data_IF_919119239622
#
_entry.id   IF_919119239622
#
_cell.length_a   1.000
_cell.length_b   1.000
_cell.length_c   1.000
_cell.angle_alpha   90.00
_cell.angle_beta   90.00
_cell.angle_gamma   90.00
#
_symmetry.space_group_name_H-M   'P 1'
#
loop_
_entity.id
_entity.type
_entity.pdbx_description
1 polymer ?
#
# COMPACT_ATOMS: atom_id res chain seq x y z
N UNK A 1 -43.01 -21.36 -29.80
CA UNK A 1 -43.56 -20.60 -29.83
C UNK A 1 -44.83 -20.21 -28.33
N UNK A 2 -44.79 -19.17 -28.42
CA UNK A 2 -45.94 -19.08 -26.90
C UNK A 2 -45.59 -19.16 -25.46
N UNK A 3 -44.96 -18.24 -24.89
CA UNK A 3 -45.30 -17.55 -23.70
C UNK A 3 -46.41 -17.67 -23.35
N UNK A 4 -46.52 -17.87 -22.00
CA UNK A 4 -47.76 -17.40 -21.14
C UNK A 4 -47.07 -17.35 -20.02
N UNK A 5 -47.62 -15.61 -19.24
CA UNK A 5 -47.21 -14.70 -18.27
C UNK A 5 -48.69 -14.43 -17.46
N UNK A 6 -48.83 -14.80 -16.60
CA UNK A 6 -50.08 -14.25 -15.89
C UNK A 6 -49.22 -14.11 -14.61
N UNK A 7 -49.47 -13.13 -13.74
CA UNK A 7 -48.73 -12.47 -12.06
C UNK A 7 -50.08 -12.26 -11.38
N UNK A 8 -49.68 -12.76 -9.88
CA UNK A 8 -50.29 -12.59 -8.70
C UNK A 8 -51.51 -12.90 -8.45
N UNK A 9 -51.24 -13.77 -7.05
CA UNK A 9 -51.65 -13.21 -5.62
C UNK A 9 -51.34 -14.10 -4.22
N UNK A 10 -50.70 -14.17 -3.70
CA UNK A 10 -50.42 -14.25 -2.22
C UNK A 10 -50.58 -15.61 -1.70
N UNK A 11 -48.72 -15.48 -0.81
CA UNK A 11 -48.54 -16.15 0.36
C UNK A 11 -47.99 -17.59 0.39
N UNK A 12 -46.85 -18.27 -0.24
CA UNK A 12 -46.32 -19.40 0.48
C UNK A 12 -45.11 -19.21 1.16
N UNK A 13 -44.89 -19.63 2.29
CA UNK A 13 -43.49 -19.38 3.09
C UNK A 13 -42.44 -20.53 2.67
N UNK A 14 -41.42 -20.46 2.85
CA UNK A 14 -40.17 -21.14 3.04
C UNK A 14 -39.57 -21.92 1.87
N UNK A 15 -38.60 -21.71 1.01
CA UNK A 15 -36.92 -22.19 1.22
C UNK A 15 -36.24 -21.62 0.57
N UNK A 16 -35.61 -21.10 1.39
CA UNK A 16 -34.31 -20.88 1.44
C UNK A 16 -33.30 -22.36 0.81
N UNK A 17 -32.82 -21.95 -0.85
CA UNK A 17 -31.59 -22.70 -0.89
C UNK A 17 -30.11 -21.72 -1.68
N UNK A 18 -29.84 -21.34 -0.07
CA UNK A 18 -28.41 -20.62 -0.51
C UNK A 18 -27.43 -21.92 -0.62
N UNK A 19 -27.09 -22.30 -2.00
CA UNK A 19 -25.84 -22.86 -2.35
C UNK A 19 -24.89 -22.00 -1.70
N UNK A 20 -24.57 -22.10 -0.36
CA UNK A 20 -23.08 -21.48 -0.26
C UNK A 20 -21.89 -22.97 -0.09
N UNK A 21 -21.11 -23.03 -1.22
CA UNK A 21 -19.89 -24.35 -0.99
C UNK A 21 -18.99 -22.83 -1.99
N UNK A 22 -18.80 -21.69 -1.26
CA UNK A 22 -18.06 -20.61 -0.98
C UNK A 22 -17.18 -21.43 0.20
N UNK A 23 -16.25 -22.42 0.18
CA UNK A 23 -15.03 -22.98 0.53
C UNK A 23 -14.33 -21.56 1.24
N UNK A 24 -15.35 -21.29 2.78
CA UNK A 24 -14.70 -20.35 3.50
C UNK A 24 -13.20 -21.36 4.18
N UNK A 25 -12.59 -21.32 3.55
CA UNK A 25 -11.03 -21.15 4.31
C UNK A 25 -11.16 -19.95 5.09
N UNK A 26 -10.84 -20.04 5.99
CA UNK A 26 -10.82 -19.33 7.34
C UNK A 26 -9.29 -18.63 7.04
N UNK A 27 -9.56 -17.22 6.38
CA UNK A 27 -8.44 -16.36 6.44
C UNK A 27 -7.75 -16.40 7.28
N UNK A 28 -6.78 -17.17 7.81
CA UNK A 28 -5.98 -17.25 8.87
C UNK A 28 -5.01 -16.25 8.54
N UNK A 29 -4.97 -14.86 9.16
CA UNK A 29 -4.42 -14.04 8.87
C UNK A 29 -3.13 -14.07 9.27
N UNK A 30 -2.24 -14.18 8.41
CA UNK A 30 -0.82 -14.88 8.77
C UNK A 30 -0.06 -13.67 8.99
N UNK A 31 0.82 -13.83 10.74
CA UNK A 31 1.39 -12.69 11.40
C UNK A 31 2.44 -12.09 10.20
N UNK A 32 2.54 -10.72 9.58
CA UNK A 32 3.72 -10.22 9.11
C UNK A 32 5.41 -10.68 9.87
N UNK A 33 5.65 -10.67 8.83
CA UNK A 33 7.27 -10.88 9.27
C UNK A 33 8.25 -10.26 8.57
N UNK A 34 9.46 -9.83 9.45
CA UNK A 34 10.55 -9.35 8.55
C UNK A 34 12.12 -10.37 8.41
N UNK A 35 12.57 -9.65 7.29
CA UNK A 35 14.02 -10.50 7.01
C UNK A 35 14.49 -10.78 8.24
N UNK A 36 15.62 -11.40 8.98
CA UNK A 36 16.59 -11.34 9.73
C UNK A 36 17.32 -10.21 9.22
N UNK A 37 17.33 -9.53 10.90
CA UNK A 37 18.29 -8.21 10.58
C UNK A 37 17.56 -7.05 10.20
N UNK A 38 16.29 -6.94 9.40
CA UNK A 38 15.57 -6.04 9.15
C UNK A 38 14.21 -5.94 10.23
N UNK A 39 13.77 -4.62 9.58
CA UNK A 39 12.29 -4.13 10.13
C UNK A 39 11.58 -4.02 9.26
N UNK A 40 10.52 -3.41 9.64
CA UNK A 40 9.31 -3.17 8.94
C UNK A 40 9.77 -1.43 8.49
N UNK A 41 9.30 -1.50 7.13
CA UNK A 41 9.96 -0.26 6.09
C UNK A 41 11.42 -0.02 5.74
N UNK A 42 12.30 -1.12 6.49
CA UNK A 42 13.84 -1.29 5.42
C UNK A 42 13.90 -0.71 3.95
N UNK A 43 14.53 -0.21 3.58
CA UNK A 43 14.60 -0.05 2.57
C UNK A 43 15.39 -1.25 2.05
N UNK A 44 15.09 -2.00 1.21
CA UNK A 44 15.34 -2.95 0.41
C UNK A 44 16.53 -3.05 -1.21
N UNK A 45 15.43 -1.71 -1.99
CA UNK A 45 16.35 -1.31 -3.57
C UNK A 45 15.96 0.34 -3.06
N UNK A 46 17.09 0.79 -2.66
CA UNK A 46 16.95 2.33 -2.63
C UNK A 46 16.71 3.34 -4.09
N UNK A 47 16.15 4.34 -4.10
CA UNK A 47 16.00 5.20 -4.76
C UNK A 47 17.60 5.73 -5.59
N UNK A 48 17.73 5.72 -6.91
CA UNK A 48 18.89 6.10 -7.91
C UNK A 48 18.89 7.74 -6.96
N UNK A 49 20.18 7.97 -6.78
CA UNK A 49 20.81 9.53 -6.21
C UNK A 49 20.26 10.86 -7.25
N UNK A 50 20.07 10.62 -8.53
CA UNK A 50 19.50 12.28 -9.67
C UNK A 50 18.38 11.43 -10.26
N UNK A 51 17.52 12.16 -10.79
CA UNK A 51 16.29 11.66 -11.64
C UNK A 51 16.26 12.61 -12.59
N UNK A 52 15.76 12.44 -13.75
CA UNK A 52 15.97 13.73 -15.01
C UNK A 52 14.05 13.36 -14.83
N UNK A 53 12.95 15.04 -14.88
CA UNK A 53 11.85 14.78 -15.09
C UNK A 53 11.35 13.69 -16.12
N UNK A 54 10.53 12.72 -16.38
CA UNK A 54 9.80 12.16 -17.10
C UNK A 54 10.04 10.70 -16.95
N UNK A 55 11.40 10.16 -16.02
CA UNK A 55 11.86 9.43 -15.61
C UNK A 55 11.22 8.47 -14.24
N UNK A 56 11.37 7.51 -13.62
CA UNK A 56 10.42 6.84 -12.36
C UNK A 56 11.36 6.32 -11.55
N UNK A 57 10.78 7.22 -10.39
CA UNK A 57 11.71 7.26 -8.85
C UNK A 57 10.99 6.13 -8.29
N UNK A 58 11.73 4.87 -8.61
CA UNK A 58 11.21 3.49 -7.18
C UNK A 58 11.70 3.26 -6.02
N UNK A 59 11.36 2.60 -4.91
CA UNK A 59 12.18 2.29 -4.28
C UNK A 59 10.94 0.85 -3.31
N UNK A 60 12.07 -0.03 -3.20
CA UNK A 60 11.41 -1.09 -2.42
C UNK A 60 11.70 -1.13 -1.07
N UNK A 61 10.49 -1.15 -0.02
CA UNK A 61 10.78 -1.86 1.49
C UNK A 61 10.06 -2.62 1.58
N UNK A 62 10.73 -3.30 3.06
CA UNK A 62 10.17 -4.65 4.26
C UNK A 62 8.56 -3.86 4.24
N UNK A 63 7.16 -4.81 3.23
CA UNK A 63 6.20 -4.40 3.55
C UNK A 63 5.35 -5.21 4.79
N UNK A 64 4.48 -5.00 4.70
CA UNK A 64 3.05 -5.80 5.85
C UNK A 64 1.85 -5.63 4.92
N UNK A 65 1.16 -6.80 5.58
CA UNK A 65 -0.04 -6.58 4.53
C UNK A 65 -1.10 -5.63 4.90
N UNK A 66 -1.33 -4.43 3.12
CA UNK A 66 -2.08 -3.27 3.28
C UNK A 66 -3.42 -3.24 3.91
N UNK A 67 -3.62 -4.63 3.58
CA UNK A 67 -5.41 -4.63 4.60
C UNK A 67 -5.08 -4.46 6.14
N UNK A 68 -3.84 -4.28 6.81
CA UNK A 68 -4.35 -3.90 7.99
C UNK A 68 -4.39 -2.33 8.32
N UNK A 69 -3.76 -1.72 7.73
CA UNK A 69 -3.98 -0.52 7.58
C UNK A 69 -5.28 -0.01 7.36
N UNK A 70 -6.10 -0.74 6.19
CA UNK A 70 -7.54 -0.22 5.85
C UNK A 70 -8.41 -0.51 6.77
N UNK A 71 -8.04 -1.74 7.89
CA UNK A 71 -9.11 -1.76 8.82
C UNK A 71 -8.71 -0.97 10.22
N UNK A 72 -7.95 -0.21 10.18
CA UNK A 72 -7.89 0.19 11.58
C UNK A 72 -7.68 1.99 11.44
N UNK A 73 -7.43 2.60 9.96
CA UNK A 73 -7.68 3.66 9.95
C UNK A 73 -8.46 4.15 8.52
N UNK A 74 -9.20 4.86 8.84
CA UNK A 74 -10.18 5.87 8.01
C UNK A 74 -9.09 7.23 7.15
N UNK A 75 -9.00 7.09 6.39
CA UNK A 75 -8.02 8.09 5.70
C UNK A 75 -6.62 8.11 5.80
N UNK A 76 -5.42 7.24 5.53
CA UNK A 76 -4.37 7.39 5.40
C UNK A 76 -3.76 6.69 4.23
N UNK A 77 -2.73 7.45 3.80
CA UNK A 77 -2.06 7.18 2.77
C UNK A 77 -0.97 6.45 2.71
N UNK A 78 -0.68 5.79 1.83
CA UNK A 78 0.30 4.61 1.91
C UNK A 78 1.96 5.01 1.79
N UNK A 79 2.16 6.18 1.02
CA UNK A 79 3.16 6.72 0.99
C UNK A 79 3.00 8.30 0.33
N UNK A 80 4.18 8.79 0.50
CA UNK A 80 4.21 10.26 0.13
C UNK A 80 5.44 10.15 -0.91
N UNK A 81 5.45 11.42 -1.43
CA UNK A 81 6.44 12.02 -2.09
C UNK A 81 6.81 13.14 -1.74
N UNK A 82 7.88 13.36 -0.87
CA UNK A 82 8.06 14.57 -0.44
C UNK A 82 9.10 15.62 -1.37
N UNK A 83 9.09 16.77 -1.16
CA UNK A 83 10.33 17.65 -1.65
C UNK A 83 10.59 18.78 -0.49
N UNK A 84 12.10 18.69 -0.23
CA UNK A 84 12.49 19.35 0.85
C UNK A 84 12.77 21.05 0.13
N UNK A 85 12.12 21.58 1.52
CA UNK A 85 11.98 23.38 1.29
C UNK A 85 12.84 23.68 1.97
N UNK A 86 14.15 24.73 1.18
CA UNK A 86 15.27 24.85 1.73
C UNK A 86 15.34 26.12 3.00
N UNK A 87 14.32 27.07 2.41
CA UNK A 87 13.65 28.44 2.76
C UNK A 87 13.05 28.13 4.24
N UNK A 88 12.46 27.19 4.72
CA UNK A 88 12.00 26.49 5.56
C UNK A 88 12.84 25.58 6.02
N UNK A 89 13.33 25.07 6.29
CA UNK A 89 14.51 23.82 6.48
C UNK A 89 13.12 22.17 6.39
N UNK A 90 12.35 22.09 5.54
CA UNK A 90 11.41 21.27 5.92
C UNK A 90 10.77 20.29 4.81
N UNK A 91 10.36 19.24 4.82
CA UNK A 91 9.75 18.45 3.71
C UNK A 91 8.29 18.40 3.48
N UNK A 92 8.00 18.94 2.12
CA UNK A 92 6.45 19.06 2.17
C UNK A 92 5.52 18.37 1.24
N UNK A 93 4.76 17.64 1.62
CA UNK A 93 4.53 16.49 0.70
C UNK A 93 3.64 17.49 -0.41
N UNK A 94 4.05 16.28 -1.59
CA UNK A 94 3.67 17.05 -3.13
C UNK A 94 3.12 15.86 -3.94
N UNK A 95 3.34 14.89 -3.62
CA UNK A 95 2.45 13.52 -4.02
C UNK A 95 1.99 12.52 -2.85
N UNK A 96 1.05 12.18 -2.74
CA UNK A 96 0.21 11.29 -1.90
C UNK A 96 0.38 9.61 -2.91
N UNK A 97 -0.74 8.70 -2.37
CA UNK A 97 -1.23 7.57 -3.32
C UNK A 97 -2.10 7.49 -4.00
N UNK A 98 -3.51 8.97 -3.95
CA UNK A 98 -4.23 9.30 -4.77
C UNK A 98 -4.04 10.50 -5.90
N UNK A 99 -2.24 10.75 -5.93
CA UNK A 99 -1.77 11.25 -6.61
C UNK A 99 -1.87 9.98 -8.46
N UNK A 100 -2.13 10.63 -9.16
CA UNK A 100 -1.72 9.81 -10.52
C UNK A 100 -0.45 9.29 -10.94
N UNK A 101 0.27 9.94 -10.44
CA UNK A 101 1.22 9.95 -10.77
C UNK A 101 2.78 8.92 -9.77
N UNK A 102 1.95 8.53 -9.13
CA UNK A 102 2.45 7.68 -7.65
C UNK A 102 1.80 6.17 -8.04
N UNK A 103 2.38 5.06 -7.95
CA UNK A 103 1.99 3.79 -8.00
C UNK A 103 2.29 2.99 -6.85
N UNK A 104 1.64 2.21 -5.97
CA UNK A 104 1.83 1.47 -4.39
C UNK A 104 1.56 -0.02 -5.29
N UNK A 105 2.92 -1.03 -5.21
CA UNK A 105 2.61 -2.12 -6.02
C UNK A 105 3.07 -3.21 -3.84
N UNK A 106 1.70 -3.88 -3.76
CA UNK A 106 2.45 -5.17 -2.64
C UNK A 106 2.64 -6.38 -3.27
N UNK A 107 3.57 -6.83 -3.05
CA UNK A 107 4.20 -7.99 -3.29
C UNK A 107 3.97 -9.21 -2.01
N UNK A 108 3.46 -9.93 -1.80
CA UNK A 108 3.49 -11.04 -0.84
C UNK A 108 4.30 -12.08 -1.29
N UNK A 109 5.14 -12.13 -0.33
CA UNK A 109 6.40 -13.48 -0.12
C UNK A 109 5.74 -14.56 0.63
N UNK A 110 6.80 -15.21 1.06
CA UNK A 110 6.61 -16.99 2.21
C UNK A 110 6.60 -16.38 3.15
N UNK A 111 5.75 -17.08 4.13
CA UNK A 111 5.65 -17.04 5.75
C UNK A 111 5.72 -15.85 6.84
N UNK A 112 4.65 -14.95 5.78
CA UNK A 112 4.29 -14.01 6.17
C UNK A 112 5.43 -12.51 5.61
N UNK A 113 6.35 -12.59 5.32
CA UNK A 113 7.24 -11.41 4.50
C UNK A 113 6.52 -10.77 2.96
N UNK A 114 6.64 -9.81 3.01
CA UNK A 114 5.99 -8.97 2.00
C UNK A 114 7.14 -7.72 1.31
N UNK A 115 6.61 -7.46 0.46
CA UNK A 115 7.69 -6.48 -0.09
C UNK A 115 6.37 -5.23 -0.85
N UNK A 116 7.06 -3.81 -0.26
CA UNK A 116 6.36 -3.06 -0.79
C UNK A 116 6.87 -2.12 -1.49
N UNK A 117 6.38 -2.03 -3.03
CA UNK A 117 7.19 -1.33 -4.18
C UNK A 117 6.57 0.33 -4.00
N UNK A 118 7.46 1.47 -3.96
CA UNK A 118 7.09 2.52 -4.42
C UNK A 118 7.20 3.14 -5.71
N UNK A 119 6.20 3.71 -6.75
CA UNK A 119 7.08 4.42 -7.56
C UNK A 119 6.62 6.11 -7.61
N UNK A 120 7.05 6.70 -7.95
CA UNK A 120 6.80 8.15 -8.14
C UNK A 120 7.28 8.23 -10.12
N UNK A 121 6.49 8.37 -10.74
CA UNK A 121 6.38 8.93 -12.08
C UNK A 121 6.69 10.57 -12.09
N UNK A 122 7.95 11.03 -12.35
CA UNK A 122 8.13 12.26 -12.54
C UNK A 122 7.59 13.07 -13.54
N UNK A 123 6.21 13.66 -12.76
CA UNK A 123 5.90 14.16 -14.06
C UNK A 123 7.42 15.65 -15.11
N UNK A 124 6.81 16.22 -16.28
CA UNK A 124 7.57 16.74 -16.95
C UNK A 124 7.31 18.46 -15.92
N UNK A 125 6.61 18.57 -15.40
CA UNK A 125 6.32 19.35 -14.81
C UNK A 125 7.00 19.55 -13.36
N UNK A 126 7.19 18.64 -13.08
CA UNK A 126 8.24 18.27 -11.99
C UNK A 126 9.07 19.82 -11.61
N UNK A 127 9.12 20.24 -10.40
CA UNK A 127 10.38 21.40 -10.09
C UNK A 127 11.40 20.84 -9.78
N UNK A 128 12.99 21.31 -10.53
CA UNK A 128 13.74 20.47 -9.45
C UNK A 128 14.20 20.80 -7.78
N UNK A 129 15.09 19.28 -7.56
CA UNK A 129 15.05 19.71 -6.17
C UNK A 129 15.68 18.76 -5.70
N UNK A 130 15.21 18.23 -4.17
CA UNK A 130 15.71 16.96 -3.18
C UNK A 130 13.97 16.39 -3.12
N UNK A 131 14.06 15.25 -3.18
CA UNK A 131 13.01 14.55 -3.00
C UNK A 131 13.27 13.58 -1.96
N UNK A 132 12.33 13.17 -1.70
CA UNK A 132 11.99 11.27 -0.74
C UNK A 132 10.69 10.73 -1.24
N UNK A 133 10.81 9.58 -0.93
CA UNK A 133 9.72 8.33 -0.48
C UNK A 133 9.53 8.23 0.64
N UNK A 134 8.42 8.44 1.29
CA UNK A 134 7.92 8.07 2.32
C UNK A 134 6.62 6.69 2.31
N UNK A 135 7.24 5.73 3.49
CA UNK A 135 6.05 4.15 2.84
C UNK A 135 5.51 4.38 4.89
N UNK A 136 4.17 4.04 4.28
CA UNK A 136 3.39 4.50 5.95
C UNK A 136 2.68 2.98 5.69
N UNK A 137 3.00 2.12 7.01
CA UNK A 137 1.80 0.81 7.10
C UNK A 137 1.49 0.49 8.36
N UNK A 138 0.93 -0.64 8.25
CA UNK A 138 0.54 -1.29 10.03
C UNK A 138 1.10 -2.92 9.58
N UNK A 139 1.61 -3.38 10.96
CA UNK A 139 2.30 -4.54 10.71
C UNK A 139 1.45 -5.28 11.67
N UNK A 140 0.68 -6.42 11.37
CA UNK A 140 -0.14 -7.85 12.42
C UNK A 140 1.25 -8.38 12.96
N UNK A 141 1.24 -7.62 14.41
CA UNK A 141 1.77 -9.04 15.25
C UNK A 141 1.45 -9.70 15.74
N UNK A 142 1.31 -11.63 16.32
CA UNK A 142 0.72 -12.14 16.97
C UNK A 142 1.59 -13.03 17.61
N UNK A 143 2.01 -13.46 18.61
CA UNK A 143 2.62 -13.92 19.73
C UNK A 143 1.48 -15.57 20.31
N UNK A 144 2.01 -16.60 20.89
CA UNK A 144 1.62 -17.64 20.62
C UNK A 144 0.70 -17.60 21.99
N UNK A 145 -0.65 -17.70 21.81
CA UNK A 145 -1.50 -17.67 22.92
C UNK A 145 -2.19 -16.35 23.73
N UNK A 146 -1.79 -15.08 22.74
CA UNK A 146 -2.23 -13.64 22.60
C UNK A 146 -3.22 -13.00 21.68
N UNK A 147 -4.03 -12.15 22.04
CA UNK A 147 -4.78 -11.38 20.72
C UNK A 147 -3.47 -10.84 19.55
N UNK A 148 -4.08 -10.61 18.62
CA UNK A 148 -3.22 -10.17 17.54
C UNK A 148 -2.88 -8.85 17.85
N UNK A 149 -2.35 -7.85 17.66
CA UNK A 149 -1.71 -6.66 17.79
C UNK A 149 -1.38 -6.08 16.29
N UNK A 150 -2.03 -5.25 16.16
CA UNK A 150 -2.00 -3.69 14.67
C UNK A 150 -1.22 -2.94 15.10
N UNK A 151 0.62 -2.89 14.38
CA UNK A 151 1.35 -1.78 14.50
C UNK A 151 1.39 -1.06 13.76
N UNK A 152 1.77 0.31 13.64
CA UNK A 152 2.19 1.24 13.02
C UNK A 152 3.25 1.54 12.64
N UNK A 153 4.00 1.39 11.15
CA UNK A 153 5.30 1.95 11.31
C UNK A 153 5.39 2.90 10.14
N UNK A 154 6.38 3.90 10.04
CA UNK A 154 6.60 4.67 8.69
C UNK A 154 8.32 5.17 8.66
N UNK A 155 7.98 5.00 7.30
CA UNK A 155 9.75 4.90 6.70
C UNK A 155 9.92 5.51 6.07
N UNK A 156 10.96 6.48 5.32
CA UNK A 156 12.03 7.08 4.24
C UNK A 156 13.06 6.04 3.93
N UNK A 157 12.66 6.38 2.37
CA UNK A 157 14.27 6.53 1.37
C UNK A 157 15.02 7.55 1.87
N UNK A 158 16.57 7.37 1.28
CA UNK A 158 17.38 8.12 1.14
C UNK A 158 16.72 9.39 -0.05
N UNK A 159 17.17 10.57 0.61
CA UNK A 159 17.05 11.89 -0.25
C UNK A 159 17.32 11.94 -1.82
N UNK A 160 17.22 11.80 -2.69
CA UNK A 160 17.68 11.91 -4.31
C UNK A 160 16.72 13.46 -4.89
N UNK A 161 17.64 13.90 -5.87
CA UNK A 161 17.43 14.95 -6.38
C UNK A 161 17.28 14.83 -7.85
N UNK A 162 16.15 15.54 -8.23
CA UNK A 162 15.51 15.59 -9.77
C UNK A 162 15.97 17.02 -10.39
N UNK A 163 16.47 16.86 -11.85
CA UNK A 163 17.09 18.10 -12.35
C UNK A 163 15.67 17.80 -13.68
N UNK A 164 16.23 18.70 -14.88
CA UNK A 164 15.55 19.06 -16.08
C UNK A 164 15.80 18.59 -17.48
N UNK A 165 17.49 18.38 -16.97
CA UNK A 165 18.17 18.03 -18.36
C UNK A 165 20.08 17.39 -17.09
N UNK A 166 20.65 16.63 -17.63
CA UNK A 166 21.90 16.21 -17.11
C UNK A 166 22.94 17.06 -17.51
#
# INVERSE_FOLDING_TARGET
>A
MRQHLQFMDHTLCLHISSSSEALLRPLLRIADRTPIGKNFGDVLQPAQPTYRVGEVAEVTFVGANPKNSAENQTHQTFLTVEKYEVTSASWQTVHNDASWETRFYWHKGLLGHSNATIQWHIPDTAQPGIYRIRYFGHSRKQEFLKPAVILPFESASSAFEVVTAW
#
